data_IF_842744119325
#
_entry.id   IF_842744119325
#
_cell.length_a   1.000
_cell.length_b   1.000
_cell.length_c   1.000
_cell.angle_alpha   90.00
_cell.angle_beta   90.00
_cell.angle_gamma   90.00
#
_symmetry.space_group_name_H-M   'P 1'
#
loop_
_entity.id
_entity.type
_entity.pdbx_description
1 polymer ?
#
# COMPACT_ATOMS: atom_id res chain seq x y z
N UNK A 1 -2.19 0.21 14.65
CA UNK A 1 -3.35 0.57 12.91
C UNK A 1 -1.99 0.96 12.13
N UNK A 2 -1.63 0.09 10.82
CA UNK A 2 -0.64 0.17 10.01
C UNK A 2 -0.09 1.25 9.53
N UNK A 3 1.07 1.82 9.25
CA UNK A 3 0.99 2.78 8.17
C UNK A 3 0.98 3.39 7.37
N UNK A 4 0.97 2.17 6.21
CA UNK A 4 0.18 1.85 5.32
C UNK A 4 -1.36 2.40 4.83
N UNK A 5 -2.00 2.03 5.87
CA UNK A 5 -3.05 2.10 6.22
C UNK A 5 -3.59 3.71 5.97
N UNK A 6 -3.03 4.57 6.62
CA UNK A 6 -2.97 5.94 7.06
C UNK A 6 -2.79 6.98 5.69
N UNK A 7 -1.62 6.08 5.13
CA UNK A 7 -1.55 6.92 4.03
C UNK A 7 -2.51 6.64 2.77
N UNK A 8 -3.01 5.38 2.25
CA UNK A 8 -3.61 4.79 1.16
C UNK A 8 -5.34 5.82 1.79
N UNK A 9 -5.71 5.29 3.48
CA UNK A 9 -6.72 6.84 3.84
C UNK A 9 -6.46 8.01 3.50
N UNK A 10 -5.11 8.79 3.61
CA UNK A 10 -5.15 10.52 3.16
C UNK A 10 -5.42 10.37 1.95
N UNK A 11 -4.85 9.70 1.06
CA UNK A 11 -5.19 9.36 -0.41
C UNK A 11 -6.61 9.07 -0.51
N UNK A 12 -7.45 8.72 -0.26
CA UNK A 12 -9.03 8.05 -0.43
C UNK A 12 -9.62 9.24 -0.07
N UNK A 13 -10.29 10.07 -1.48
CA UNK A 13 -11.09 11.27 -1.13
C UNK A 13 -12.57 10.98 -0.74
N UNK A 14 -13.58 11.61 0.05
CA UNK A 14 -14.50 10.92 0.53
C UNK A 14 -15.86 9.88 -0.34
N UNK A 15 -15.15 10.06 -1.58
CA UNK A 15 -16.04 8.76 -2.41
C UNK A 15 -15.54 8.42 -3.61
N UNK A 16 -13.69 8.11 -3.34
CA UNK A 16 -12.77 7.66 -4.21
C UNK A 16 -12.11 6.16 -3.18
N UNK A 17 -12.34 5.30 -2.83
CA UNK A 17 -11.56 4.17 -2.11
C UNK A 17 -10.84 3.28 -2.75
N UNK A 18 -9.54 3.54 -2.48
CA UNK A 18 -8.56 2.77 -2.99
C UNK A 18 -9.08 0.99 -3.22
N UNK A 19 -9.36 0.65 -4.48
CA UNK A 19 -10.25 -0.97 -4.79
C UNK A 19 -8.54 -1.48 -5.23
N UNK A 20 -8.10 -2.09 -4.89
CA UNK A 20 -6.87 -2.79 -5.24
C UNK A 20 -7.07 -3.95 -6.56
N UNK A 21 -6.78 -3.12 -7.20
CA UNK A 21 -6.81 -4.42 -8.83
C UNK A 21 -6.23 -5.12 -9.02
N UNK A 22 -6.09 -6.07 -9.88
CA UNK A 22 -4.57 -6.63 -10.33
C UNK A 22 -3.87 -6.09 -11.22
N UNK A 23 -4.15 -4.77 -11.34
CA UNK A 23 -3.39 -3.50 -11.85
C UNK A 23 -2.04 -3.59 -10.74
N UNK A 24 -2.52 -2.83 -9.46
CA UNK A 24 -2.14 -2.68 -8.69
C UNK A 24 -1.06 -3.57 -7.45
N UNK A 25 -1.44 -4.93 -7.79
CA UNK A 25 -0.58 -6.31 -7.57
C UNK A 25 0.41 -6.30 -8.50
N UNK A 26 0.22 -6.52 -9.70
CA UNK A 26 1.47 -6.70 -10.47
C UNK A 26 2.47 -5.23 -10.81
N UNK A 27 1.92 -3.98 -10.48
CA UNK A 27 3.09 -3.14 -10.24
C UNK A 27 3.89 -3.39 -9.05
N UNK A 28 3.28 -3.54 -7.59
CA UNK A 28 3.94 -3.60 -6.29
C UNK A 28 4.53 -5.37 -6.65
N UNK A 29 4.14 -5.80 -7.17
CA UNK A 29 4.72 -7.41 -7.28
C UNK A 29 4.41 -8.05 -6.07
N UNK A 30 3.17 -7.83 -5.43
CA UNK A 30 2.39 -8.27 -4.58
C UNK A 30 1.25 -9.41 -4.74
N UNK A 31 1.15 -10.38 -4.44
CA UNK A 31 -0.88 -10.96 -4.58
C UNK A 31 -1.60 -10.40 -3.27
N UNK A 32 -2.79 -10.37 -3.68
CA UNK A 32 -3.80 -9.69 -2.60
C UNK A 32 -3.69 -10.18 -1.35
N UNK A 33 -3.14 -11.43 -0.83
CA UNK A 33 -2.94 -11.94 0.24
C UNK A 33 -2.05 -11.41 0.92
N UNK A 34 -0.64 -11.45 0.40
CA UNK A 34 0.10 -10.35 0.86
C UNK A 34 -0.24 -8.92 1.11
N UNK A 35 -0.96 -8.25 0.16
CA UNK A 35 -1.13 -6.85 0.72
C UNK A 35 -2.13 -6.80 1.66
N UNK A 36 -3.52 -7.75 1.96
CA UNK A 36 -4.27 -7.67 3.06
C UNK A 36 -3.42 -8.00 4.17
N UNK A 37 -1.98 -8.59 4.58
CA UNK A 37 -1.37 -8.82 5.77
C UNK A 37 -0.64 -7.60 6.19
N UNK A 38 -0.10 -6.91 4.73
CA UNK A 38 0.38 -5.54 4.76
C UNK A 38 -0.41 -4.79 5.23
N UNK A 39 -1.24 -4.46 4.54
CA UNK A 39 -2.45 -3.30 4.72
C UNK A 39 -2.83 -3.21 6.38
N UNK A 40 -3.18 -4.12 7.02
CA UNK A 40 -3.68 -4.85 8.07
C UNK A 40 -2.55 -4.50 9.28
N UNK A 41 -1.57 -4.39 9.21
CA UNK A 41 0.16 -3.97 9.77
C UNK A 41 -0.07 -5.71 10.24
N UNK A 42 -0.09 -6.84 9.83
CA UNK A 42 -0.16 -8.38 10.64
C UNK A 42 1.53 -9.16 10.29
N UNK A 43 2.45 -8.08 9.09
CA UNK A 43 3.41 -8.11 8.94
C UNK A 43 4.22 -6.92 7.63
N UNK A 44 4.98 -6.31 7.73
CA UNK A 44 5.70 -5.40 7.61
C UNK A 44 6.62 -5.76 5.87
N UNK A 45 6.25 -4.54 5.24
CA UNK A 45 6.82 -5.07 3.69
C UNK A 45 8.34 -5.02 3.72
N UNK A 46 8.70 -5.78 2.91
CA UNK A 46 10.43 -5.64 2.32
C UNK A 46 10.58 -4.37 1.89
N UNK A 47 11.81 -3.71 1.71
CA UNK A 47 12.36 -2.66 1.26
C UNK A 47 11.92 -2.47 0.02
N UNK A 48 11.64 -2.91 -0.93
CA UNK A 48 11.31 -3.22 -2.38
C UNK A 48 9.68 -3.38 -2.45
N UNK A 49 9.00 -3.41 -1.91
CA UNK A 49 7.49 -3.90 -1.50
C UNK A 49 7.08 -1.95 -0.64
N UNK A 50 7.92 -1.79 -0.30
CA UNK A 50 7.44 -0.57 0.22
C UNK A 50 7.94 0.68 -0.43
N UNK A 51 9.27 0.77 -1.25
CA UNK A 51 9.14 1.48 -2.28
C UNK A 51 8.49 1.29 -3.64
N UNK A 52 8.21 0.19 -3.97
CA UNK A 52 6.90 0.20 -5.10
C UNK A 52 5.48 0.62 -4.43
N UNK A 53 5.21 0.54 -2.92
CA UNK A 53 3.90 0.92 -3.01
C UNK A 53 4.06 2.15 -3.10
N UNK A 54 5.20 3.09 -2.22
CA UNK A 54 5.56 4.23 -2.46
C UNK A 54 5.33 4.78 -4.13
N UNK A 55 5.73 4.52 -4.72
CA UNK A 55 5.91 4.71 -5.97
C UNK A 55 4.53 4.83 -6.84
N UNK A 56 3.77 3.78 -6.28
CA UNK A 56 2.36 3.53 -7.04
C UNK A 56 1.09 4.97 -6.27
N UNK A 57 1.78 5.19 -5.30
CA UNK A 57 0.51 6.19 -4.34
C UNK A 57 1.57 7.60 -4.65
N UNK A 58 2.60 7.85 -5.16
CA UNK A 58 2.81 8.80 -5.49
C UNK A 58 3.66 9.27 -3.63
N UNK A 59 3.74 8.97 -3.13
CA UNK A 59 4.11 9.42 -1.76
C UNK A 59 5.82 8.46 -1.26
N UNK A 60 6.57 9.66 -0.59
CA UNK A 60 7.52 9.31 0.24
C UNK A 60 7.77 7.79 0.39
N UNK A 61 8.76 6.96 0.36
CA UNK A 61 8.79 5.70 1.16
C UNK A 61 8.73 6.11 2.60
N UNK A 62 9.14 6.80 2.85
CA UNK A 62 9.63 7.58 4.42
C UNK A 62 8.45 7.62 5.04
N UNK A 63 7.21 7.89 4.56
CA UNK A 63 5.88 7.96 5.32
C UNK A 63 5.19 6.46 5.89
N UNK A 64 5.81 5.56 4.79
CA UNK A 64 5.61 3.99 4.85
C UNK A 64 6.39 3.11 5.41
N UNK A 65 7.28 3.60 6.03
CA UNK A 65 8.39 2.74 6.92
C UNK A 65 7.96 2.97 8.73
#
# INVERSE_FOLDING_TARGET
MGKIKNVVQKKESRCFFFHPQKQFYNAVGINQKRWGQIYRGEIDPTISEAKAIAEYFEVDVTELI
#
